data_IF_601957037889
#
_entry.id   IF_601957037889
#
_cell.length_a   1.000
_cell.length_b   1.000
_cell.length_c   1.000
_cell.angle_alpha   90.00
_cell.angle_beta   90.00
_cell.angle_gamma   90.00
#
_symmetry.space_group_name_H-M   'P 1'
#
loop_
_entity.id
_entity.type
_entity.pdbx_description
1 polymer ?
#
# COMPACT_ATOMS: atom_id res chain seq x y z
N UNK A 1 0.02 23.81 -9.28
CA UNK A 1 1.70 23.64 -8.90
C UNK A 1 1.67 22.02 -9.72
N UNK A 2 2.96 22.04 -9.90
CA UNK A 2 3.22 20.76 -11.10
C UNK A 2 3.46 19.61 -10.22
N UNK A 3 2.58 18.45 -10.00
CA UNK A 3 2.54 16.96 -9.78
C UNK A 3 3.55 16.44 -10.16
N UNK A 4 4.71 16.90 -11.12
CA UNK A 4 5.99 16.28 -11.03
C UNK A 4 7.22 16.40 -9.76
N UNK A 5 6.78 18.05 -9.15
CA UNK A 5 7.66 18.14 -8.14
C UNK A 5 7.21 17.68 -7.13
N UNK A 6 5.82 17.33 -7.07
CA UNK A 6 5.33 16.48 -5.55
C UNK A 6 5.35 15.38 -5.71
N UNK A 7 5.94 14.36 -6.83
CA UNK A 7 6.65 13.00 -6.86
C UNK A 7 7.72 13.38 -6.86
N UNK A 8 8.73 14.15 -7.46
CA UNK A 8 10.28 14.10 -7.10
C UNK A 8 9.75 14.45 -5.24
N UNK A 9 9.61 15.29 -4.72
CA UNK A 9 9.87 15.27 -3.20
C UNK A 9 9.46 14.42 -2.02
N UNK A 10 8.05 13.55 -3.05
CA UNK A 10 7.94 12.53 -2.62
C UNK A 10 8.47 11.67 -2.07
N UNK A 11 9.35 10.96 -3.43
CA UNK A 11 10.58 10.21 -3.44
C UNK A 11 12.00 10.75 -2.77
N UNK A 12 11.98 11.76 -2.52
CA UNK A 12 13.46 12.28 -1.64
C UNK A 12 13.01 11.70 -0.58
N UNK A 13 11.58 12.67 0.66
CA UNK A 13 11.44 12.61 1.47
C UNK A 13 11.50 10.49 1.61
N UNK A 14 10.90 9.88 0.87
CA UNK A 14 11.05 8.34 1.20
C UNK A 14 12.35 7.87 1.15
N UNK A 15 13.07 8.40 0.49
CA UNK A 15 14.55 7.84 0.75
C UNK A 15 15.53 8.39 1.55
N UNK A 16 15.35 9.52 2.32
CA UNK A 16 15.33 10.37 3.91
C UNK A 16 15.70 8.92 5.16
N UNK A 17 13.39 8.92 4.87
CA UNK A 17 12.68 7.81 5.79
C UNK A 17 13.90 6.95 5.75
N UNK A 18 13.59 6.07 4.58
CA UNK A 18 14.02 4.76 4.09
C UNK A 18 15.92 4.94 4.91
N UNK A 19 16.14 5.68 4.46
CA UNK A 19 17.90 5.72 5.26
C UNK A 19 17.33 5.85 6.75
N UNK A 20 17.43 6.49 7.29
CA UNK A 20 17.09 6.57 9.05
C UNK A 20 16.33 4.86 9.33
N UNK A 21 15.52 4.42 8.71
CA UNK A 21 15.09 3.19 9.09
C UNK A 21 15.74 2.15 8.91
N UNK A 22 16.90 2.40 7.93
CA UNK A 22 18.05 1.09 8.07
C UNK A 22 18.93 1.52 8.62
N UNK A 23 19.39 2.13 9.20
CA UNK A 23 20.52 2.74 10.39
C UNK A 23 19.79 2.25 11.78
N UNK A 24 18.48 2.36 12.00
CA UNK A 24 17.67 1.98 13.25
C UNK A 24 18.74 1.29 13.85
N UNK A 25 19.42 1.96 15.26
CA UNK A 25 19.42 1.22 16.37
C UNK A 25 18.96 1.17 17.97
N UNK A 26 18.20 0.58 18.56
CA UNK A 26 17.64 0.32 19.72
C UNK A 26 16.34 1.19 19.84
N UNK A 27 15.39 0.87 18.97
CA UNK A 27 13.73 1.50 19.04
C UNK A 27 12.62 1.35 20.58
N UNK A 28 12.20 1.76 20.68
CA UNK A 28 10.93 1.31 21.74
C UNK A 28 9.59 1.05 20.89
N UNK A 29 8.99 -0.46 21.26
CA UNK A 29 7.61 -0.76 20.83
C UNK A 29 6.51 -0.22 21.95
N UNK A 30 5.91 0.07 21.18
CA UNK A 30 4.41 0.44 22.08
C UNK A 30 3.30 -0.82 21.52
N UNK A 31 2.28 -1.13 21.99
CA UNK A 31 1.05 -1.59 21.25
C UNK A 31 0.25 -0.26 21.62
N UNK A 32 -0.62 -0.14 20.61
CA UNK A 32 -1.76 0.39 19.93
C UNK A 32 -2.26 -0.20 20.93
N UNK A 33 -2.67 -1.61 19.92
CA UNK A 33 -4.27 -2.26 20.44
C UNK A 33 -3.25 -3.81 20.56
N UNK A 34 -4.57 -4.35 20.51
CA UNK A 34 -4.07 -6.30 20.29
C UNK A 34 -3.77 -6.53 19.09
N UNK A 35 -2.23 -7.18 18.81
CA UNK A 35 -1.69 -6.97 17.60
C UNK A 35 -1.38 -6.16 16.57
N UNK A 36 -1.69 -4.83 17.12
CA UNK A 36 -1.13 -3.52 16.77
C UNK A 36 -0.07 -3.06 17.34
N UNK A 37 1.31 -2.12 17.03
CA UNK A 37 2.17 -1.99 17.20
C UNK A 37 2.83 -0.65 16.33
N UNK A 38 3.29 0.24 17.11
CA UNK A 38 4.22 1.39 17.02
C UNK A 38 5.19 1.45 17.60
N UNK A 39 6.61 1.74 17.07
CA UNK A 39 7.68 2.50 17.51
C UNK A 39 7.68 3.77 17.36
N UNK A 40 8.91 4.23 17.78
CA UNK A 40 9.53 6.05 18.23
C UNK A 40 9.99 6.03 17.00
N UNK A 41 10.41 4.73 15.74
CA UNK A 41 10.73 5.11 14.34
C UNK A 41 9.62 5.24 13.83
N UNK A 42 8.49 4.79 13.85
CA UNK A 42 7.33 5.19 12.94
C UNK A 42 6.69 6.90 12.51
N UNK A 43 7.08 7.15 14.31
CA UNK A 43 6.85 8.57 14.29
C UNK A 43 8.15 9.40 14.08
N UNK A 44 9.18 8.78 14.08
CA UNK A 44 10.06 9.66 13.35
C UNK A 44 10.25 9.95 11.85
N UNK A 45 9.79 8.72 11.35
CA UNK A 45 9.70 8.63 9.73
C UNK A 45 9.07 9.69 9.64
N UNK A 46 7.50 9.45 9.93
CA UNK A 46 6.80 10.38 9.91
C UNK A 46 6.38 11.84 9.79
N UNK A 47 7.37 11.69 10.97
CA UNK A 47 7.56 13.39 11.26
C UNK A 47 8.50 13.95 10.45
N UNK A 48 9.38 13.24 9.79
CA UNK A 48 10.99 13.57 8.93
C UNK A 48 10.00 14.13 7.26
N UNK A 49 8.81 12.94 7.10
CA UNK A 49 8.34 13.41 5.57
C UNK A 49 7.58 14.48 5.58
N UNK A 50 6.92 14.21 6.94
CA UNK A 50 6.03 15.66 6.67
C UNK A 50 6.80 17.21 7.13
N UNK A 51 7.56 17.07 7.47
CA UNK A 51 8.53 18.45 7.70
C UNK A 51 8.93 18.79 6.12
N UNK A 52 9.41 17.57 5.46
CA UNK A 52 10.23 17.78 4.23
C UNK A 52 9.45 18.37 2.96
N UNK A 53 8.39 17.40 2.94
CA UNK A 53 6.74 17.82 2.33
C UNK A 53 6.25 19.38 2.27
N UNK A 54 6.21 19.87 3.69
CA UNK A 54 5.61 20.72 4.42
C UNK A 54 6.39 22.07 3.61
N UNK A 55 8.23 22.25 4.03
CA UNK A 55 8.75 22.94 3.60
C UNK A 55 9.23 23.55 2.11
N UNK A 56 8.22 22.53 1.12
CA UNK A 56 8.08 22.61 -0.14
C UNK A 56 6.52 22.90 -0.53
N UNK A 57 5.78 22.46 0.10
CA UNK A 57 4.45 22.63 -0.19
C UNK A 57 3.87 23.44 1.10
N UNK A 58 3.54 24.13 1.41
CA UNK A 58 3.10 24.52 3.05
C UNK A 58 1.88 24.64 3.18
N UNK A 59 0.84 24.54 1.50
CA UNK A 59 -0.68 24.93 1.64
C UNK A 59 -0.86 23.12 1.73
N UNK A 60 0.10 22.42 1.47
CA UNK A 60 -0.89 20.95 1.46
C UNK A 60 -1.14 20.57 2.90
N UNK A 61 -2.55 19.58 3.42
CA UNK A 61 -2.36 18.83 3.95
C UNK A 61 -1.71 17.83 4.77
N UNK A 62 -1.46 17.10 5.73
CA UNK A 62 -1.64 15.70 5.85
C UNK A 62 -2.32 15.11 6.39
N UNK A 63 -2.56 13.87 6.03
CA UNK A 63 -3.02 12.25 6.79
C UNK A 63 -2.13 11.29 6.80
N UNK A 64 -1.55 11.39 8.47
CA UNK A 64 -0.69 10.68 8.59
C UNK A 64 -0.88 9.03 9.18
N UNK A 65 -0.40 8.05 9.53
CA UNK A 65 -0.80 6.57 10.34
C UNK A 65 -0.69 7.45 11.91
N UNK A 66 0.43 8.19 12.26
CA UNK A 66 0.33 7.95 13.42
C UNK A 66 -0.27 9.31 14.05
N UNK A 67 -0.11 10.84 13.37
CA UNK A 67 -0.37 12.21 13.59
C UNK A 67 -2.19 12.13 12.87
N UNK A 68 -2.75 11.39 12.29
CA UNK A 68 -4.06 11.50 11.87
C UNK A 68 -4.23 12.52 10.39
N UNK A 69 -4.99 13.14 10.85
CA UNK A 69 -5.68 14.54 9.77
C UNK A 69 -5.31 15.79 10.67
N UNK A 70 -4.27 16.67 9.38
CA UNK A 70 -3.77 18.17 10.10
C UNK A 70 -4.14 18.93 8.67
N UNK A 71 -4.52 20.44 8.90
CA UNK A 71 -4.87 21.21 7.68
C UNK A 71 -6.67 20.61 7.66
N UNK A 72 -7.25 21.32 6.27
CA UNK A 72 -8.28 21.45 6.13
C UNK A 72 -7.96 21.81 4.32
N UNK A 73 -7.04 21.16 3.68
CA UNK A 73 -6.67 21.51 2.13
C UNK A 73 -7.43 21.23 1.27
N UNK A 74 -7.33 21.35 0.03
CA UNK A 74 -7.66 20.88 -1.29
C UNK A 74 -6.75 19.58 -1.84
N UNK A 75 -5.69 20.00 -1.28
CA UNK A 75 -4.38 19.20 -1.53
C UNK A 75 -4.08 18.23 -0.27
N UNK A 76 -4.00 17.06 -0.04
CA UNK A 76 -3.67 16.19 0.69
C UNK A 76 -2.79 15.10 0.83
N UNK A 77 -1.55 15.10 1.82
CA UNK A 77 -0.62 13.94 1.75
C UNK A 77 -1.21 12.69 2.40
N UNK A 78 -0.84 11.39 1.88
CA UNK A 78 -1.42 10.40 2.64
C UNK A 78 -0.31 9.74 2.89
N UNK A 79 0.23 9.45 4.36
CA UNK A 79 1.54 8.99 4.78
C UNK A 79 0.99 7.67 5.37
N UNK A 80 1.65 6.56 5.03
CA UNK A 80 2.21 5.18 6.19
C UNK A 80 3.63 5.42 6.12
N UNK A 81 4.55 5.85 7.10
CA UNK A 81 5.84 5.85 7.49
C UNK A 81 6.63 4.24 7.68
N UNK A 82 5.89 3.47 8.01
CA UNK A 82 6.46 2.64 8.26
C UNK A 82 5.02 0.89 7.93
N UNK A 83 4.90 0.47 6.48
CA UNK A 83 3.96 -0.89 5.74
C UNK A 83 4.36 -1.70 6.20
N UNK A 84 4.22 -2.44 7.55
CA UNK A 84 4.99 -3.60 7.94
C UNK A 84 5.18 -3.38 9.15
N UNK A 85 5.53 -2.60 9.91
CA UNK A 85 5.66 -2.67 11.56
C UNK A 85 6.23 -3.77 12.05
N UNK A 86 5.26 -5.14 12.29
CA UNK A 86 5.98 -5.97 12.35
C UNK A 86 6.64 -6.69 12.04
N UNK A 87 6.97 -6.27 10.56
CA UNK A 87 8.33 -6.78 9.95
C UNK A 87 9.19 -6.05 10.31
N UNK A 88 9.58 -4.86 10.94
CA UNK A 88 10.37 -4.21 11.18
C UNK A 88 10.45 -4.81 12.34
N UNK A 89 9.88 -4.56 13.50
CA UNK A 89 10.24 -4.87 14.60
C UNK A 89 10.95 -6.20 14.53
N UNK A 90 10.66 -7.08 14.26
CA UNK A 90 11.10 -8.36 14.07
C UNK A 90 12.13 -8.88 12.63
N UNK A 91 12.73 -7.15 12.50
CA UNK A 91 14.04 -7.82 11.34
C UNK A 91 13.60 -8.67 10.13
N UNK A 92 12.68 -8.82 9.23
CA UNK A 92 12.67 -8.97 8.04
C UNK A 92 12.19 -8.21 7.54
N UNK A 93 13.27 -8.09 6.20
CA UNK A 93 13.88 -7.06 5.24
C UNK A 93 12.62 -6.61 4.24
N UNK A 94 11.47 -7.02 5.37
CA UNK A 94 10.39 -6.36 4.03
C UNK A 94 9.03 -5.31 5.06
N UNK A 95 9.44 -4.15 4.68
CA UNK A 95 8.78 -2.81 5.03
C UNK A 95 8.54 -1.97 3.90
N UNK A 96 7.79 -1.24 3.87
CA UNK A 96 7.73 -0.17 2.87
C UNK A 96 7.46 1.17 3.22
N UNK A 97 7.90 2.60 2.86
CA UNK A 97 6.97 3.65 3.20
C UNK A 97 6.25 3.69 1.94
N UNK A 98 5.10 4.33 2.44
CA UNK A 98 3.94 4.96 1.29
C UNK A 98 3.41 6.37 1.48
N UNK A 99 3.78 7.05 0.25
CA UNK A 99 3.28 8.48 0.19
C UNK A 99 2.57 8.72 -1.25
N UNK A 100 1.22 9.43 -0.75
CA UNK A 100 0.38 9.55 -1.44
C UNK A 100 0.04 10.73 -1.54
N UNK A 101 -0.43 11.52 -2.53
CA UNK A 101 -1.13 12.95 -2.75
C UNK A 101 -2.22 12.69 -3.33
N UNK A 102 -3.57 13.48 -2.87
CA UNK A 102 -4.56 13.42 -3.08
C UNK A 102 -5.03 14.61 -3.39
N UNK A 103 -6.20 15.01 -4.42
CA UNK A 103 -6.75 16.60 -5.03
C UNK A 103 -8.06 16.35 -5.14
N UNK A 104 -9.02 16.89 -4.83
CA UNK A 104 -10.59 16.95 -5.12
C UNK A 104 -11.37 15.13 -5.30
N UNK A 105 -10.58 14.23 -4.55
CA UNK A 105 -11.09 13.32 -4.28
C UNK A 105 -9.94 12.19 -5.04
N UNK A 106 -9.49 12.28 -5.79
CA UNK A 106 -8.22 11.70 -6.69
C UNK A 106 -6.97 11.85 -6.30
N UNK A 107 -6.25 10.55 -6.68
CA UNK A 107 -4.92 10.22 -6.10
C UNK A 107 -3.97 10.78 -7.31
N UNK A 108 -3.19 11.82 -7.14
CA UNK A 108 -2.48 12.50 -8.41
C UNK A 108 -1.02 12.06 -8.42
N UNK A 109 -0.38 11.19 -6.82
CA UNK A 109 0.86 11.09 -7.07
C UNK A 109 0.85 9.65 -6.31
N UNK A 110 1.76 8.79 -6.36
CA UNK A 110 2.02 7.33 -5.44
C UNK A 110 3.00 7.45 -5.48
N UNK A 111 4.29 7.42 -4.19
CA UNK A 111 5.49 6.41 -3.92
C UNK A 111 5.29 5.38 -2.70
N UNK A 112 6.00 4.55 -3.13
CA UNK A 112 5.76 3.18 -1.98
C UNK A 112 7.36 3.05 -2.38
N UNK A 113 7.93 2.79 -1.12
CA UNK A 113 9.85 2.63 -1.52
C UNK A 113 10.08 1.62 -0.28
N UNK A 114 10.25 0.22 -0.56
CA UNK A 114 10.83 -0.17 0.31
C UNK A 114 12.79 -0.91 0.18
N UNK A 115 13.04 0.25 1.62
CA UNK A 115 14.47 0.18 1.60
C UNK A 115 15.28 -0.83 1.99
N UNK A 116 14.85 -1.97 1.98
CA UNK A 116 15.63 -2.84 2.22
C UNK A 116 16.26 -3.75 1.19
N UNK A 117 14.99 -3.50 -0.09
CA UNK A 117 15.37 -4.04 -1.18
C UNK A 117 15.95 -3.35 -2.09
N UNK A 118 16.39 -1.62 -2.10
CA UNK A 118 16.02 -0.49 -2.69
C UNK A 118 14.90 -0.72 -3.34
N UNK A 119 14.32 -0.58 -3.84
CA UNK A 119 12.67 -0.48 -4.29
C UNK A 119 11.62 0.59 -3.98
N UNK A 120 11.96 1.34 -5.68
CA UNK A 120 11.10 2.63 -5.00
C UNK A 120 9.93 2.97 -6.69
N UNK A 121 9.06 2.48 -5.85
CA UNK A 121 7.55 2.23 -7.15
C UNK A 121 7.26 3.97 -6.94
N UNK A 122 6.59 4.28 -8.30
CA UNK A 122 6.49 5.69 -8.47
C UNK A 122 5.51 5.48 -9.49
N UNK A 123 4.56 6.03 -9.12
CA UNK A 123 3.33 6.82 -10.16
C UNK A 123 2.84 8.24 -9.81
N UNK A 124 2.41 9.02 -11.53
CA UNK A 124 1.65 10.14 -11.55
C UNK A 124 0.73 9.57 -12.06
N UNK A 125 -0.88 10.26 -11.75
CA UNK A 125 -2.03 10.39 -12.67
C UNK A 125 -1.96 10.23 -13.92
N UNK A 126 -2.21 9.21 -15.08
CA UNK A 126 -1.92 9.14 -16.49
C UNK A 126 -0.69 9.45 -17.05
N UNK A 127 0.16 8.96 -16.32
CA UNK A 127 1.88 9.23 -16.64
C UNK A 127 2.38 7.64 -16.29
N UNK A 128 1.71 6.99 -16.24
CA UNK A 128 2.00 5.35 -16.02
C UNK A 128 2.50 4.68 -14.36
N UNK A 129 3.07 4.15 -14.51
CA UNK A 129 3.98 3.59 -12.86
C UNK A 129 5.24 2.97 -13.41
N UNK A 130 6.48 3.09 -12.74
CA UNK A 130 8.19 2.51 -12.46
C UNK A 130 8.11 2.15 -11.28
N UNK A 131 9.29 1.04 -11.43
CA UNK A 131 9.93 0.75 -10.34
C UNK A 131 11.18 0.85 -11.00
N UNK A 132 11.61 1.72 -9.81
CA UNK A 132 13.07 2.33 -10.18
C UNK A 132 13.96 3.54 -11.49
N UNK A 133 12.35 3.73 -11.56
CA UNK A 133 12.66 4.88 -13.01
C UNK A 133 12.33 3.89 -14.14
N UNK A 134 12.29 2.64 -14.10
CA UNK A 134 11.96 1.69 -15.30
C UNK A 134 10.40 1.75 -15.40
N UNK A 135 9.71 1.81 -16.76
CA UNK A 135 8.07 1.29 -16.46
C UNK A 135 7.75 -0.06 -15.86
N UNK A 136 6.68 -0.46 -15.17
CA UNK A 136 6.20 -1.47 -14.74
C UNK A 136 4.70 -1.61 -15.52
N UNK A 137 3.83 -2.94 -15.72
CA UNK A 137 2.75 -3.09 -15.93
C UNK A 137 2.43 -4.34 -15.32
N UNK A 138 0.90 -5.00 -15.09
CA UNK A 138 0.88 -5.85 -14.37
C UNK A 138 0.76 -7.04 -15.25
N UNK A 139 1.09 -8.26 -15.18
CA UNK A 139 0.86 -9.22 -15.53
C UNK A 139 0.07 -9.83 -16.59
N UNK A 140 0.29 -10.37 -17.50
CA UNK A 140 -0.53 -10.94 -18.46
C UNK A 140 -1.15 -12.32 -18.40
N UNK A 141 -0.71 -12.97 -16.92
CA UNK A 141 -1.96 -14.29 -16.51
C UNK A 141 -2.55 -13.97 -16.62
N UNK A 142 -3.67 -15.38 -17.28
CA UNK A 142 -5.24 -15.09 -17.49
C UNK A 142 -5.63 -16.69 -17.13
N UNK A 143 -4.74 -17.50 -16.19
CA UNK A 143 -5.06 -18.88 -16.19
C UNK A 143 -4.80 -18.89 -14.42
N UNK A 144 -5.81 -19.21 -13.75
CA UNK A 144 -5.68 -19.71 -12.33
C UNK A 144 -4.39 -20.53 -11.76
N UNK A 145 -4.16 -21.87 -12.42
CA UNK A 145 -3.04 -22.62 -12.16
C UNK A 145 -1.63 -22.27 -12.28
N UNK A 146 -1.71 -20.76 -12.81
CA UNK A 146 -0.37 -20.51 -12.92
C UNK A 146 -0.66 -18.95 -12.59
N UNK A 147 -1.73 -18.24 -11.88
CA UNK A 147 -1.37 -17.30 -11.41
C UNK A 147 -0.85 -17.33 -9.48
N UNK A 148 -0.38 -16.00 -9.39
CA UNK A 148 0.21 -16.20 -7.33
C UNK A 148 -1.20 -14.55 -7.08
N UNK A 149 -1.43 -15.13 -5.88
CA UNK A 149 -2.07 -13.94 -5.58
C UNK A 149 -1.10 -13.77 -3.64
N UNK A 150 -1.81 -12.44 -3.16
CA UNK A 150 -1.36 -11.95 -2.04
C UNK A 150 -2.66 -11.64 -1.37
N UNK A 151 -2.11 -11.75 0.55
CA UNK A 151 -2.78 -11.75 1.18
C UNK A 151 -2.82 -11.93 2.34
N UNK A 152 -3.03 -10.82 3.51
CA UNK A 152 -2.90 -11.03 5.09
C UNK A 152 -4.43 -11.95 5.63
N UNK A 153 -3.86 -12.59 6.31
CA UNK A 153 -5.09 -13.54 7.12
C UNK A 153 -6.09 -12.91 8.10
N UNK A 154 -5.72 -11.40 7.56
CA UNK A 154 -7.09 -10.56 8.72
C UNK A 154 -6.99 -10.70 10.28
N UNK A 155 -5.74 -11.06 10.27
CA UNK A 155 -5.88 -11.47 12.23
C UNK A 155 -6.05 -10.47 12.90
N UNK A 156 -6.62 -9.23 12.71
CA UNK A 156 -7.17 -7.70 13.79
C UNK A 156 -8.24 -7.91 13.81
N UNK A 157 -9.21 -8.45 12.76
CA UNK A 157 -10.77 -8.52 12.34
C UNK A 157 -11.39 -9.76 12.48
N UNK A 158 -11.11 -10.81 13.74
CA UNK A 158 -11.74 -11.95 13.80
C UNK A 158 -12.72 -12.62 13.22
N UNK A 159 -13.79 -11.62 13.25
CA UNK A 159 -15.27 -12.04 12.69
C UNK A 159 -15.27 -11.51 11.14
N UNK A 160 -14.72 -10.77 10.39
CA UNK A 160 -14.15 -10.80 8.80
C UNK A 160 -13.25 -12.50 8.53
N UNK A 161 -12.24 -12.58 9.02
CA UNK A 161 -11.22 -13.76 9.00
C UNK A 161 -12.34 -15.08 9.35
N UNK A 162 -13.01 -15.05 9.72
CA UNK A 162 -13.78 -16.67 10.31
C UNK A 162 -14.56 -16.53 9.08
N UNK A 163 -14.89 -15.26 8.28
CA UNK A 163 -16.23 -15.28 6.86
C UNK A 163 -15.24 -15.63 5.48
N UNK A 164 -13.81 -15.29 5.66
CA UNK A 164 -13.26 -15.25 4.43
C UNK A 164 -12.07 -16.17 4.98
N UNK A 165 -10.95 -16.69 5.39
CA UNK A 165 -10.75 -17.85 5.73
C UNK A 165 -11.41 -19.42 4.73
N UNK A 166 -12.26 -19.56 5.12
CA UNK A 166 -13.11 -20.71 4.47
C UNK A 166 -12.70 -20.98 2.96
N UNK A 167 -13.12 -19.77 2.62
CA UNK A 167 -13.31 -19.28 1.25
C UNK A 167 -11.59 -19.21 0.67
N UNK A 168 -10.78 -18.63 1.10
CA UNK A 168 -9.35 -18.87 0.89
C UNK A 168 -8.70 -19.97 0.84
N UNK A 169 -9.33 -21.23 1.62
CA UNK A 169 -9.15 -22.82 1.86
C UNK A 169 -9.37 -23.28 1.05
N UNK A 170 -10.40 -23.37 -0.47
CA UNK A 170 -11.23 -23.12 -1.64
C UNK A 170 -10.51 -22.76 -2.68
N UNK A 171 -9.85 -21.15 -2.59
CA UNK A 171 -9.39 -20.85 -3.58
C UNK A 171 -7.65 -21.01 -3.95
N UNK A 172 -6.91 -21.46 -2.81
CA UNK A 172 -5.47 -21.81 -2.55
C UNK A 172 -5.21 -23.77 -3.20
N UNK A 173 -6.31 -24.19 -3.61
CA UNK A 173 -6.65 -25.49 -4.41
C UNK A 173 -6.96 -24.87 -6.11
N UNK A 174 -7.21 -23.72 -6.14
CA UNK A 174 -7.49 -23.24 -7.70
C UNK A 174 -6.40 -22.65 -8.44
N UNK A 175 -5.53 -21.57 -7.28
CA UNK A 175 -3.98 -20.99 -8.13
C UNK A 175 -3.06 -21.74 -7.68
N UNK A 176 -2.14 -21.12 -8.26
CA UNK A 176 -0.29 -21.50 -8.23
C UNK A 176 -0.32 -21.73 -6.66
N UNK A 177 -0.50 -20.28 -6.14
CA UNK A 177 0.21 -20.34 -4.45
C UNK A 177 -0.50 -19.18 -4.42
N UNK A 178 -0.43 -18.80 -2.86
CA UNK A 178 -0.15 -17.44 -2.24
C UNK A 178 0.85 -16.98 -1.36
N UNK A 179 0.76 -15.81 -1.46
CA UNK A 179 2.06 -14.40 -0.70
C UNK A 179 1.47 -13.97 0.37
N UNK A 180 1.89 -14.08 1.68
CA UNK A 180 1.83 -13.39 2.52
C UNK A 180 2.57 -12.43 3.04
N UNK A 181 3.05 -11.10 2.75
CA UNK A 181 4.37 -10.26 2.74
C UNK A 181 4.10 -9.68 4.44
N UNK A 182 3.04 -9.07 4.24
CA UNK A 182 3.15 -8.42 5.54
C UNK A 182 2.80 -6.82 5.60
N UNK A 183 3.10 -6.24 4.24
CA UNK A 183 3.16 -4.81 3.47
C UNK A 183 1.96 -4.94 3.03
N UNK A 184 0.91 -4.08 2.79
CA UNK A 184 0.03 -3.71 1.96
C UNK A 184 0.42 -3.17 0.89
N UNK A 185 1.03 -1.80 0.98
CA UNK A 185 1.61 -0.90 0.12
C UNK A 185 2.68 -1.77 -0.99
N UNK A 186 3.67 -2.48 -0.16
CA UNK A 186 4.34 -3.24 -1.41
C UNK A 186 3.50 -4.76 -1.93
N UNK A 187 2.71 -5.07 -1.30
CA UNK A 187 1.78 -6.52 -2.05
C UNK A 187 0.83 -5.45 -3.26
N UNK A 188 0.55 -4.50 -3.38
CA UNK A 188 0.12 -3.81 -4.32
C UNK A 188 0.56 -3.43 -5.27
N UNK A 189 2.26 -2.49 -5.06
CA UNK A 189 3.49 -2.93 -5.61
C UNK A 189 3.17 -4.20 -6.76
N UNK A 190 3.57 -4.87 -6.05
CA UNK A 190 3.96 -6.33 -6.84
C UNK A 190 3.13 -6.76 -7.55
N UNK A 191 1.61 -6.46 -7.39
CA UNK A 191 0.57 -6.83 -8.48
C UNK A 191 1.34 -5.66 -9.46
N UNK A 192 0.99 -4.28 -9.36
CA UNK A 192 1.73 -3.25 -10.18
C UNK A 192 2.91 -3.71 -11.53
N UNK A 193 3.71 -4.41 -10.71
CA UNK A 193 4.43 -4.92 -11.43
C UNK A 193 4.63 -6.08 -11.84
N UNK A 194 3.51 -7.16 -11.94
CA UNK A 194 3.51 -8.21 -12.10
C UNK A 194 3.95 -9.29 -11.53
N UNK A 195 4.52 -9.20 -10.38
CA UNK A 195 5.10 -10.16 -9.20
C UNK A 195 4.03 -11.39 -8.95
N UNK A 196 2.75 -10.88 -8.49
CA UNK A 196 1.89 -11.51 -8.25
C UNK A 196 0.43 -10.58 -9.27
N UNK A 197 -0.87 -12.10 -9.71
CA UNK A 197 -1.90 -11.29 -10.48
C UNK A 197 -2.73 -10.78 -9.88
N UNK A 198 -3.00 -10.77 -7.73
CA UNK A 198 -4.06 -10.12 -7.08
C UNK A 198 -3.48 -9.96 -5.98
N UNK A 199 -3.81 -9.15 -5.18
CA UNK A 199 -3.94 -8.64 -3.74
C UNK A 199 -5.14 -8.32 -3.46
N UNK A 200 -5.33 -9.17 -2.35
CA UNK A 200 -7.02 -8.55 -1.38
C UNK A 200 -6.76 -8.62 -0.41
N UNK A 201 -7.32 -7.37 0.97
CA UNK A 201 -7.03 -7.29 1.91
C UNK A 201 -8.64 -6.36 2.85
N UNK A 202 -9.58 -7.00 3.49
CA UNK A 202 -10.50 -6.13 3.96
C UNK A 202 -10.08 -5.08 5.04
N UNK A 203 -10.54 -4.12 5.11
CA UNK A 203 -10.25 -2.98 7.05
C UNK A 203 -8.72 -2.76 6.82
N UNK A 204 -8.46 -2.14 5.49
CA UNK A 204 -6.98 -1.37 5.38
C UNK A 204 -7.51 -0.19 5.21
N UNK A 205 -6.43 1.17 5.81
CA UNK A 205 -6.93 2.25 6.14
C UNK A 205 -6.27 3.00 4.88
N UNK A 206 -6.57 4.16 4.75
CA UNK A 206 -6.35 4.96 3.18
C UNK A 206 -4.97 5.33 3.26
N UNK A 207 -4.09 5.02 3.79
CA UNK A 207 -2.45 5.58 3.88
C UNK A 207 -1.70 4.06 3.08
N UNK A 208 -2.64 3.02 4.18
CA UNK A 208 -2.09 1.54 3.56
C UNK A 208 -1.92 1.35 1.70
N UNK A 209 -3.16 1.73 1.71
CA UNK A 209 -3.52 1.96 0.02
C UNK A 209 -3.52 2.75 -1.43
N UNK A 210 -3.48 3.65 -0.65
CA UNK A 210 -3.67 5.30 -1.69
C UNK A 210 -2.75 4.97 -3.08
N UNK A 211 -1.29 4.93 -2.30
CA UNK A 211 -0.27 4.93 -3.42
C UNK A 211 -0.01 4.05 -4.16
N UNK A 212 0.02 3.00 -3.81
CA UNK A 212 -0.64 1.17 -4.40
C UNK A 212 -1.77 1.42 -5.42
N UNK A 213 -2.69 1.68 -5.05
CA UNK A 213 -3.81 2.07 -5.60
C UNK A 213 -3.61 2.72 -7.45
N UNK A 214 -3.16 3.72 -6.39
CA UNK A 214 -2.53 4.13 -7.76
C UNK A 214 -1.36 3.79 -8.83
N UNK A 215 -0.69 3.20 -8.31
CA UNK A 215 0.65 2.04 -8.96
C UNK A 215 -0.17 0.94 -9.64
N UNK A 216 -0.91 0.18 -9.73
CA UNK A 216 -1.36 -0.61 -9.89
C UNK A 216 -3.18 -0.69 -11.12
N UNK A 217 -3.07 0.76 -11.37
CA UNK A 217 -4.09 1.43 -12.06
C UNK A 217 -3.51 2.00 -12.73
N UNK A 218 -2.18 2.98 -12.81
CA UNK A 218 -1.34 3.20 -13.87
C UNK A 218 -0.78 1.94 -14.75
N UNK A 219 -0.40 1.13 -14.01
CA UNK A 219 0.11 -0.12 -14.43
C UNK A 219 -0.79 -0.90 -15.81
N UNK A 220 -1.58 -0.52 -15.67
CA UNK A 220 -2.78 -1.50 -16.35
C UNK A 220 -3.29 -2.44 -15.33
N UNK A 221 -3.67 -2.05 -14.19
CA UNK A 221 -4.92 -3.27 -13.54
C UNK A 221 -5.64 -2.45 -13.00
N UNK A 222 -6.48 -3.48 -12.51
CA UNK A 222 -7.75 -3.03 -11.61
C UNK A 222 -7.78 -3.06 -10.42
N UNK A 223 -8.23 -2.19 -9.59
CA UNK A 223 -8.56 -2.11 -8.27
C UNK A 223 -10.24 -1.74 -8.05
N UNK A 224 -10.64 -2.55 -6.99
CA UNK A 224 -11.90 -2.06 -6.71
C UNK A 224 -11.96 -2.36 -5.46
N UNK A 225 -13.34 -2.14 -4.68
CA UNK A 225 -14.05 -2.64 -3.42
C UNK A 225 -13.92 -4.29 -3.43
N UNK A 226 -14.43 -4.65 -2.68
CA UNK A 226 -15.06 -6.19 -2.48
C UNK A 226 -16.81 -6.46 -2.98
N UNK A 227 -17.04 -7.57 -3.41
CA UNK A 227 -18.10 -7.54 -4.11
C UNK A 227 -19.41 -7.15 -3.31
N UNK A 228 -20.15 -6.10 -4.41
CA UNK A 228 -21.00 -4.86 -3.93
C UNK A 228 -21.17 -4.34 -2.42
N UNK A 229 -19.73 -4.30 -2.33
CA UNK A 229 -19.10 -2.70 -1.89
C UNK A 229 -18.90 -2.15 -2.16
N UNK A 230 -18.57 -0.90 -1.18
CA UNK A 230 -18.04 0.79 -1.52
C UNK A 230 -16.76 0.67 -2.27
N UNK A 231 -16.32 1.76 -2.86
CA UNK A 231 -14.79 2.15 -3.52
C UNK A 231 -14.03 1.65 -2.34
N UNK A 232 -12.71 0.82 -2.82
CA UNK A 232 -12.02 0.80 -1.66
C UNK A 232 -10.99 1.90 -0.80
N UNK A 233 -10.94 3.01 -1.57
CA UNK A 233 -10.90 4.27 -0.87
C UNK A 233 -11.74 4.70 0.14
N UNK A 234 -13.11 4.28 0.08
CA UNK A 234 -14.12 4.39 1.00
C UNK A 234 -13.97 3.38 2.24
N UNK A 235 -14.03 2.25 1.69
CA UNK A 235 -14.27 0.85 2.84
C UNK A 235 -13.05 0.25 3.21
N UNK A 236 -11.92 0.59 2.65
CA UNK A 236 -10.46 -0.13 3.13
C UNK A 236 -10.96 -1.19 2.63
N UNK A 237 -11.86 -1.66 2.21
CA UNK A 237 -12.02 -3.37 1.38
C UNK A 237 -11.42 -3.69 0.23
N UNK A 238 -9.96 -3.58 -0.18
CA UNK A 238 -9.34 -3.69 -1.35
C UNK A 238 -9.33 -5.39 -1.84
N UNK A 239 -9.92 -5.13 -3.55
CA UNK A 239 -9.73 -6.32 -4.45
C UNK A 239 -8.99 -5.35 -5.76
N UNK A 240 -7.49 -5.93 -5.11
CA UNK A 240 -6.23 -5.42 -6.90
C UNK A 240 -6.12 -6.79 -7.54
N UNK A 241 -6.20 -6.11 -8.70
CA UNK A 241 -5.26 -7.16 -10.04
C UNK A 241 -4.77 -7.06 -11.44
N UNK A 242 -4.06 -7.60 -11.94
CA UNK A 242 -3.76 -7.62 -13.41
C UNK A 242 -4.84 -7.24 -14.64
N UNK A 243 -6.24 -7.80 -14.36
CA UNK A 243 -7.35 -6.89 -14.78
C UNK A 243 -8.42 -8.16 -15.38
N UNK A 244 -7.03 -8.85 -16.15
CA UNK A 244 -7.41 -10.06 -16.71
C UNK A 244 -8.75 -11.67 -15.68
N UNK A 245 -7.92 -11.58 -14.41
CA UNK A 245 -7.95 -12.00 -13.43
C UNK A 245 -9.03 -11.61 -12.01
N UNK A 246 -9.23 -10.45 -12.77
CA UNK A 246 -10.53 -8.87 -11.52
C UNK A 246 -11.66 -9.79 -11.31
N UNK A 247 -12.44 -10.53 -11.75
CA UNK A 247 -13.36 -11.11 -12.15
C UNK A 247 -13.40 -12.53 -11.27
N UNK A 248 -12.16 -13.50 -11.60
CA UNK A 248 -12.63 -14.67 -10.78
C UNK A 248 -11.93 -14.07 -9.72
N UNK A 249 -10.97 -13.59 -8.73
CA UNK A 249 -11.02 -13.27 -7.63
C UNK A 249 -11.78 -12.80 -7.19
N UNK A 250 -12.55 -11.70 -7.22
CA UNK A 250 -13.75 -11.05 -7.09
C UNK A 250 -14.79 -11.79 -6.42
N UNK A 251 -15.19 -12.86 -7.53
CA UNK A 251 -16.03 -13.74 -7.04
C UNK A 251 -16.35 -14.56 -6.20
N UNK A 252 -14.87 -15.11 -6.03
CA UNK A 252 -14.56 -15.75 -4.63
C UNK A 252 -14.40 -15.75 -3.34
N UNK A 253 -14.21 -14.83 -3.41
CA UNK A 253 -14.09 -13.81 -1.82
C UNK A 253 -15.51 -13.05 -1.32
N UNK A 254 -16.30 -13.32 -0.90
CA UNK A 254 -17.47 -12.55 -0.07
C UNK A 254 -16.46 -12.48 1.54
N UNK A 255 -17.71 -10.92 2.02
CA UNK A 255 -17.41 -10.58 3.41
C UNK A 255 -19.21 -10.87 4.06
N UNK A 256 -20.15 -11.35 3.27
CA UNK A 256 -21.42 -11.13 3.81
C UNK A 256 -21.58 -12.69 4.28
#
# INVERSE_FOLDING_TARGET
MDMRLRLEAAQDAARQAGAMLLERHGFHVENKAAKDFVTDMDRASEKMIIDALHARFPEDGFYGEETGVSGENDGMWVIDPIDGTTNFIKNIPLFSISIAYMRGGEIEVGVVYAPALGEMFTALRGGGAFLNGKPIRVSDVNDPMQAVASMSFIHREPEVARKVLPQLCELVLQVNDFRRTGSAAFDLCCVACGRVEAFFEPRLHLYDIAAGVLMVREAGGTVTGWKNGPDCLVSGDVMASNGLMHDYFRDRLLLD
#
